data_IF_413188018939
#
_entry.id   IF_413188018939
#
_cell.length_a   1.000
_cell.length_b   1.000
_cell.length_c   1.000
_cell.angle_alpha   90.00
_cell.angle_beta   90.00
_cell.angle_gamma   90.00
#
_symmetry.space_group_name_H-M   'P 1'
#
loop_
_entity.id
_entity.type
_entity.pdbx_description
1 polymer ?
#
# COMPACT_ATOMS: atom_id res chain seq x y z
N UNK A 1 16.04 8.56 -10.17
CA UNK A 1 14.93 9.18 -10.60
C UNK A 1 13.75 9.29 -9.84
N UNK A 2 13.40 10.61 -10.29
CA UNK A 2 11.52 11.10 -9.67
C UNK A 2 10.46 10.82 -10.82
N UNK A 3 9.67 10.07 -10.20
CA UNK A 3 8.07 10.29 -10.71
C UNK A 3 7.37 10.57 -9.77
N UNK A 4 6.49 11.99 -10.08
CA UNK A 4 5.23 12.48 -9.87
C UNK A 4 4.35 12.24 -10.19
N UNK A 5 3.10 11.96 -9.71
CA UNK A 5 1.86 12.11 -10.29
C UNK A 5 0.44 12.09 -9.44
N UNK A 6 0.53 12.45 -9.14
CA UNK A 6 -1.06 13.04 -7.96
C UNK A 6 -0.88 12.38 -6.68
N UNK A 7 -0.24 11.25 -6.50
CA UNK A 7 -0.45 10.49 -5.54
C UNK A 7 1.40 10.65 -4.84
N UNK A 8 2.25 11.59 -5.13
CA UNK A 8 3.32 11.50 -4.63
C UNK A 8 4.27 11.13 -5.83
N UNK A 9 5.68 11.44 -4.74
CA UNK A 9 6.63 11.76 -5.32
C UNK A 9 7.14 9.76 -5.10
N UNK A 10 8.26 9.55 -6.06
CA UNK A 10 8.98 8.24 -6.18
C UNK A 10 10.17 8.16 -6.08
N UNK A 11 11.20 7.61 -5.05
CA UNK A 11 12.42 7.34 -4.68
C UNK A 11 12.45 5.62 -4.74
N UNK A 12 14.06 5.72 -5.67
CA UNK A 12 14.43 4.73 -5.62
C UNK A 12 14.80 3.78 -4.52
N UNK A 13 14.68 2.17 -4.33
CA UNK A 13 15.00 1.89 -3.23
C UNK A 13 14.64 0.13 -3.15
N UNK A 14 15.34 -0.58 -3.36
CA UNK A 14 14.74 -2.14 -3.69
C UNK A 14 14.35 -2.94 -2.67
N UNK A 15 13.17 -3.16 -2.75
CA UNK A 15 12.10 -3.85 -1.46
C UNK A 15 11.86 -5.80 -2.03
N UNK A 16 12.12 -6.53 -1.69
CA UNK A 16 11.89 -7.73 -2.26
C UNK A 16 11.62 -8.83 -0.82
N UNK A 17 10.29 -9.63 -1.40
CA UNK A 17 10.22 -10.56 0.00
C UNK A 17 8.60 -10.20 0.30
N UNK A 18 8.28 -10.56 1.38
CA UNK A 18 7.23 -10.96 2.59
C UNK A 18 7.32 -9.06 3.77
N UNK A 19 6.39 -8.57 3.81
CA UNK A 19 6.48 -7.69 4.82
C UNK A 19 4.69 -7.59 5.07
N UNK A 20 4.67 -7.15 6.20
CA UNK A 20 3.81 -6.81 6.76
C UNK A 20 3.24 -5.25 6.44
N UNK A 21 1.88 -4.79 6.23
CA UNK A 21 0.85 -4.24 5.86
C UNK A 21 0.28 -3.52 7.21
N UNK A 22 0.28 -2.34 7.60
CA UNK A 22 -0.97 -2.00 8.94
C UNK A 22 -1.44 -0.72 7.95
N UNK A 23 -2.84 -0.87 7.77
CA UNK A 23 -3.65 0.01 7.59
C UNK A 23 -4.64 0.99 8.49
N UNK A 24 -4.72 1.76 8.01
CA UNK A 24 -5.08 2.95 8.86
C UNK A 24 -6.81 2.29 8.94
N UNK A 25 -6.57 2.74 10.39
CA UNK A 25 -8.11 2.16 11.22
C UNK A 25 -9.69 3.10 10.58
N UNK A 26 -9.05 4.47 10.30
CA UNK A 26 -10.47 5.51 9.90
C UNK A 26 -10.69 5.31 8.78
N UNK A 27 -11.96 4.95 8.27
CA UNK A 27 -12.38 4.54 6.99
C UNK A 27 -12.63 3.33 6.59
N UNK A 28 -12.11 1.96 7.22
CA UNK A 28 -11.92 1.48 6.54
C UNK A 28 -12.06 0.22 5.88
N UNK A 29 -12.60 -0.12 5.36
CA UNK A 29 -12.80 -1.82 4.94
C UNK A 29 -11.35 -2.68 4.63
N UNK A 30 -10.49 -1.80 5.20
CA UNK A 30 -8.75 -2.79 5.00
C UNK A 30 -8.18 -2.90 6.25
N UNK A 31 -8.48 -2.12 7.30
CA UNK A 31 -8.21 -2.24 8.46
C UNK A 31 -7.39 -3.75 9.52
N UNK A 32 -8.55 -4.30 9.28
CA UNK A 32 -8.46 -5.57 9.80
C UNK A 32 -7.39 -6.54 9.11
N UNK A 33 -7.77 -6.29 8.02
CA UNK A 33 -6.47 -6.83 7.45
C UNK A 33 -4.81 -6.70 7.66
N UNK A 34 -4.73 -5.30 8.61
CA UNK A 34 -3.48 -5.04 9.63
C UNK A 34 -2.86 -6.14 9.83
N UNK A 35 -1.23 -6.09 9.69
CA UNK A 35 -0.66 -7.25 9.99
C UNK A 35 -0.26 -8.26 9.44
N UNK A 36 -0.98 -8.13 7.92
CA UNK A 36 -0.80 -9.66 7.35
C UNK A 36 0.52 -9.27 6.97
N UNK A 37 1.20 -10.29 5.72
CA UNK A 37 2.21 -10.27 4.92
C UNK A 37 2.07 -10.06 3.60
N UNK A 38 2.20 -9.35 3.40
CA UNK A 38 2.19 -9.14 1.26
C UNK A 38 3.45 -9.15 1.00
N UNK A 39 3.59 -9.81 -0.67
CA UNK A 39 4.37 -10.07 -1.40
C UNK A 39 5.09 -8.31 -1.73
N UNK A 40 6.56 -8.34 -1.82
CA UNK A 40 6.97 -6.46 -2.28
C UNK A 40 7.65 -7.43 -3.63
N UNK A 41 7.95 -6.48 -4.89
CA UNK A 41 8.73 -6.12 -5.43
C UNK A 41 8.82 -5.07 -5.84
N UNK A 42 9.87 -4.01 -5.47
CA UNK A 42 9.93 -3.05 -5.93
C UNK A 42 11.29 -2.39 -6.22
N UNK A 43 11.28 -1.61 -7.16
CA UNK A 43 12.66 -0.83 -6.68
C UNK A 43 12.20 0.80 -6.22
N UNK A 44 11.36 1.52 -6.46
CA UNK A 44 10.80 2.98 -6.33
C UNK A 44 10.16 2.98 -4.88
N UNK A 45 9.97 3.17 -4.11
CA UNK A 45 9.48 4.21 -3.21
C UNK A 45 8.01 5.35 -3.75
N UNK A 46 6.55 5.28 -3.38
CA UNK A 46 5.98 6.53 -3.18
C UNK A 46 6.19 7.16 -2.02
N UNK A 47 6.40 8.52 -2.25
CA UNK A 47 6.80 9.76 -0.88
C UNK A 47 4.96 9.86 -1.33
N UNK A 48 4.24 9.91 -0.06
CA UNK A 48 2.76 10.22 -0.16
C UNK A 48 2.47 12.01 -0.42
N UNK A 49 3.22 12.52 0.26
CA UNK A 49 3.36 14.31 0.01
C UNK A 49 2.02 14.41 1.25
N UNK A 50 0.80 13.94 1.19
CA UNK A 50 -0.17 13.71 1.92
C UNK A 50 -0.52 13.13 2.48
N UNK A 51 -0.30 13.05 4.25
CA UNK A 51 -1.09 12.01 4.77
C UNK A 51 -2.32 11.02 4.67
N UNK A 52 -3.44 12.51 4.59
CA UNK A 52 -4.47 11.67 3.93
C UNK A 52 -4.76 10.78 3.36
N UNK A 53 -3.50 11.03 2.17
CA UNK A 53 -3.88 9.61 1.09
C UNK A 53 -3.44 8.47 1.50
N UNK A 54 -2.73 7.99 2.70
CA UNK A 54 -1.86 7.15 3.17
C UNK A 54 -3.00 6.55 3.70
N UNK A 55 -3.24 5.03 3.14
CA UNK A 55 -4.15 4.07 3.35
C UNK A 55 -3.11 3.05 4.24
N UNK A 56 -1.75 2.69 3.79
CA UNK A 56 -1.07 1.24 4.41
C UNK A 56 0.24 2.21 4.69
N UNK A 57 0.92 1.13 5.89
CA UNK A 57 2.24 1.59 6.00
C UNK A 57 3.02 0.21 6.13
N UNK A 58 3.83 0.11 5.78
CA UNK A 58 5.14 -0.55 5.94
C UNK A 58 6.45 -0.39 6.82
N UNK A 59 7.19 -1.55 7.30
CA UNK A 59 8.25 -0.86 7.94
C UNK A 59 9.52 -1.98 6.80
N UNK A 60 10.36 -0.97 6.38
CA UNK A 60 11.52 -1.68 5.62
C UNK A 60 12.76 -0.55 6.18
N UNK A 61 13.77 -0.88 7.10
CA UNK A 61 14.57 -0.10 7.54
C UNK A 61 13.87 1.37 8.26
N UNK A 62 12.79 1.75 7.79
CA UNK A 62 11.59 2.63 8.03
C UNK A 62 10.45 2.96 6.93
N UNK A 63 9.46 3.47 8.12
CA UNK A 63 7.84 3.63 7.52
C UNK A 63 7.89 4.19 6.40
N UNK A 64 6.96 3.35 5.66
CA UNK A 64 6.72 4.11 4.20
C UNK A 64 5.45 3.82 3.79
N UNK A 65 4.64 4.76 3.09
CA UNK A 65 3.54 4.46 2.63
C UNK A 65 3.63 3.17 1.61
N UNK A 66 2.73 2.14 1.60
CA UNK A 66 2.52 1.18 1.12
C UNK A 66 1.13 0.67 0.26
N UNK A 67 0.42 1.55 0.73
CA UNK A 67 -0.79 1.79 -0.11
C UNK A 67 -1.16 3.01 -0.02
N UNK A 68 -1.77 3.92 -1.26
CA UNK A 68 -2.27 5.18 -1.13
C UNK A 68 -3.63 5.17 -1.79
N UNK A 69 -4.67 5.54 -1.25
CA UNK A 69 -5.62 6.60 -1.46
C UNK A 69 -5.93 7.89 -2.20
N UNK A 70 -6.57 7.84 -3.22
CA UNK A 70 -7.20 9.08 -3.47
C UNK A 70 -8.30 9.14 -3.79
N UNK A 71 -9.26 9.37 -3.67
CA UNK A 71 -10.54 9.88 -4.61
C UNK A 71 -10.95 8.32 -4.51
N UNK A 72 -11.35 7.73 -5.85
CA UNK A 72 -11.72 6.69 -6.19
C UNK A 72 -10.74 5.83 -6.87
N UNK A 73 -9.18 5.87 -6.60
CA UNK A 73 -7.81 5.78 -6.81
C UNK A 73 -7.09 4.70 -5.23
N UNK A 74 -6.92 3.79 -5.55
CA UNK A 74 -5.78 3.05 -4.68
C UNK A 74 -4.57 2.40 -5.25
N UNK A 75 -3.55 2.56 -4.88
CA UNK A 75 -2.63 2.30 -5.45
C UNK A 75 -1.19 1.86 -4.40
N UNK A 76 -0.75 0.62 -4.78
CA UNK A 76 -0.24 -0.34 -4.23
C UNK A 76 1.34 -0.15 -4.20
N UNK A 77 2.03 -1.32 -3.36
CA UNK A 77 3.29 -0.83 -3.60
C UNK A 77 3.88 -2.37 -3.62
N UNK A 78 2.83 -3.16 -2.55
CA UNK A 78 2.72 -4.71 -2.76
C UNK A 78 1.90 -5.05 -4.27
N UNK A 79 2.39 -6.37 -4.17
CA UNK A 79 1.63 -7.49 -5.64
C UNK A 79 0.56 -8.20 -4.88
N UNK A 80 -0.99 -7.80 -4.39
CA UNK A 80 -1.85 -8.29 -4.06
C UNK A 80 -1.89 -9.73 -4.45
N UNK A 81 -1.81 -10.07 -6.01
CA UNK A 81 -2.03 -11.34 -6.51
C UNK A 81 -0.90 -12.06 -6.20
N UNK A 82 0.24 -11.79 -5.74
CA UNK A 82 0.98 -12.64 -5.13
C UNK A 82 0.82 -12.75 -3.85
N UNK A 83 -0.03 -12.33 -2.89
CA UNK A 83 0.33 -12.31 -1.81
C UNK A 83 -0.47 -13.36 -0.78
N UNK A 84 -0.97 -14.13 -1.88
CA UNK A 84 -1.70 -15.50 -1.60
C UNK A 84 -3.34 -15.25 -0.83
N UNK A 85 -3.68 -15.83 0.65
CA UNK A 85 -4.64 -15.37 1.54
C UNK A 85 -5.00 -13.75 1.49
N UNK A 86 -3.49 -13.17 2.18
CA UNK A 86 -4.17 -11.56 2.89
C UNK A 86 -4.52 -10.51 1.14
N UNK A 87 -3.38 -10.90 -0.14
CA UNK A 87 -3.62 -10.54 -1.35
C UNK A 87 -4.93 -11.16 -1.97
N UNK A 88 -5.66 -12.31 -1.47
CA UNK A 88 -6.92 -12.23 -1.88
C UNK A 88 -8.34 -11.27 -1.48
N UNK A 89 -8.05 -11.06 -0.18
CA UNK A 89 -8.53 -10.64 0.55
C UNK A 89 -8.88 -9.27 0.81
N UNK A 90 -7.55 -8.74 0.23
CA UNK A 90 -7.39 -7.47 -0.43
C UNK A 90 -8.06 -7.24 -1.76
N UNK A 91 -7.92 -7.95 -2.37
CA UNK A 91 -8.69 -7.53 -4.17
C UNK A 91 -10.21 -7.44 -3.75
N UNK A 92 -10.73 -8.25 -2.86
CA UNK A 92 -12.04 -8.91 -2.67
C UNK A 92 -12.62 -7.30 -1.57
N UNK A 93 -12.20 -6.66 -1.01
CA UNK A 93 -12.08 -5.65 -0.31
C UNK A 93 -12.37 -4.45 -1.06
N UNK A 94 -11.29 -4.55 -2.32
CA UNK A 94 -11.21 -3.59 -3.28
C UNK A 94 -12.33 -3.37 -4.07
N UNK A 95 -12.77 -4.55 -4.48
CA UNK A 95 -13.90 -4.89 -5.22
C UNK A 95 -15.27 -4.22 -4.46
N UNK A 96 -15.25 -4.26 -3.91
CA UNK A 96 -16.92 -4.11 -2.77
C UNK A 96 -16.27 -2.55 -2.18
N UNK A 97 -15.17 -2.17 -2.23
CA UNK A 97 -15.04 -0.70 -1.78
C UNK A 97 -15.81 0.44 -3.06
N UNK A 98 -16.70 1.22 -1.89
CA UNK A 98 -17.20 2.24 -2.07
C UNK A 98 -17.12 3.55 -1.82
N UNK A 99 -16.46 4.39 -2.94
CA UNK A 99 -15.52 5.66 -2.31
C UNK A 99 -16.68 6.81 -2.16
#
# INVERSE_FOLDING_TARGET
>A
QRLSRGLGDVYKRQHMGWNEVYFKKDNNKFYDLSGENFYFVHSYYFDAGDKDNILGLTNYDQPFPSALIKGNIIGTQFHPEKSQRAGVEFIKRFIEWKP
#
